data_IF_336092726278
#
_entry.id   IF_336092726278
#
_cell.length_a   1.000
_cell.length_b   1.000
_cell.length_c   1.000
_cell.angle_alpha   90.00
_cell.angle_beta   90.00
_cell.angle_gamma   90.00
#
_symmetry.space_group_name_H-M   'P 1'
#
loop_
_entity.id
_entity.type
_entity.pdbx_description
1 polymer ?
#
# COMPACT_ATOMS: atom_id res chain seq x y z
N UNK A 1 12.26 5.20 15.64
CA UNK A 1 12.02 3.94 15.30
C UNK A 1 11.67 2.72 15.62
N UNK A 2 10.25 2.14 16.27
CA UNK A 2 10.28 0.97 16.47
C UNK A 2 10.69 -0.02 15.47
N UNK A 3 11.46 -1.20 15.79
CA UNK A 3 11.49 -2.38 15.05
C UNK A 3 11.30 -3.60 16.22
N UNK A 4 9.92 -4.17 15.73
CA UNK A 4 10.05 -5.61 15.74
C UNK A 4 9.60 -6.09 15.03
N UNK A 5 10.40 -6.89 14.74
CA UNK A 5 10.41 -7.87 13.56
C UNK A 5 9.42 -8.88 13.88
N UNK A 6 8.72 -8.51 14.85
CA UNK A 6 7.18 -9.80 15.36
C UNK A 6 6.04 -9.01 14.81
N UNK A 7 5.31 -9.88 14.57
CA UNK A 7 4.00 -9.51 13.94
C UNK A 7 3.20 -8.97 14.96
N UNK A 8 2.10 -8.26 15.20
CA UNK A 8 1.26 -8.29 16.30
C UNK A 8 0.28 -9.28 16.62
N UNK A 9 0.06 -8.79 17.92
CA UNK A 9 -0.93 -10.43 18.58
C UNK A 9 -1.75 -10.17 17.49
N UNK A 10 -2.38 -11.45 17.14
CA UNK A 10 -3.77 -12.09 16.87
C UNK A 10 -4.88 -12.15 17.41
N UNK A 11 -5.59 -11.32 16.50
CA UNK A 11 -7.05 -11.55 17.30
C UNK A 11 -7.94 -12.80 16.99
N UNK A 12 -8.51 -13.61 17.74
CA UNK A 12 -8.58 -15.11 17.74
C UNK A 12 -10.56 -14.68 17.11
N UNK A 13 -10.72 -15.73 16.22
CA UNK A 13 -11.33 -15.57 15.27
C UNK A 13 -11.18 -14.92 14.32
N UNK A 14 -10.22 -14.34 13.50
CA UNK A 14 -9.96 -13.26 12.80
C UNK A 14 -9.19 -13.95 11.54
N UNK A 15 -9.57 -13.05 10.48
CA UNK A 15 -8.56 -13.45 9.17
C UNK A 15 -8.03 -11.92 9.33
N UNK A 16 -6.25 -12.67 8.98
CA UNK A 16 -5.00 -11.74 8.95
C UNK A 16 -4.84 -11.38 7.18
N UNK A 17 -5.15 -10.25 7.31
CA UNK A 17 -4.29 -9.56 6.32
C UNK A 17 -2.89 -8.94 6.53
N UNK A 18 -2.57 -9.35 5.77
CA UNK A 18 -0.38 -8.33 5.75
C UNK A 18 -0.63 -7.87 4.36
N UNK A 19 -0.75 -6.45 4.53
CA UNK A 19 -0.45 -5.66 3.07
C UNK A 19 0.33 -5.10 3.24
N UNK A 20 1.31 -4.69 2.08
CA UNK A 20 2.54 -4.44 1.87
C UNK A 20 2.51 -3.09 0.70
N UNK A 21 3.46 -2.20 0.99
CA UNK A 21 3.73 -1.22 -0.07
C UNK A 21 4.91 -0.62 -0.16
N UNK A 22 5.54 -0.47 -1.15
CA UNK A 22 7.01 0.07 -1.36
C UNK A 22 7.42 1.21 -2.32
N UNK A 23 8.41 1.62 -1.66
CA UNK A 23 8.66 3.19 -2.71
C UNK A 23 9.63 3.15 -3.31
N UNK A 24 9.85 3.38 -4.36
CA UNK A 24 10.87 3.50 -5.20
C UNK A 24 11.22 4.91 -5.85
N UNK A 25 12.71 5.28 -6.08
CA UNK A 25 12.83 6.23 -6.98
C UNK A 25 12.54 5.69 -8.50
N UNK A 26 12.39 6.14 -9.62
CA UNK A 26 12.32 5.75 -10.93
C UNK A 26 13.47 6.67 -11.71
N UNK A 27 14.15 5.65 -12.48
CA UNK A 27 15.39 6.11 -13.20
C UNK A 27 15.13 5.25 -14.19
N UNK A 28 15.60 6.23 -15.45
CA UNK A 28 15.25 6.22 -16.65
C UNK A 28 16.22 4.61 -17.39
N UNK A 29 17.03 4.11 -16.67
CA UNK A 29 17.64 3.05 -17.38
C UNK A 29 17.58 1.70 -16.64
N UNK A 30 17.49 0.51 -17.08
CA UNK A 30 16.86 -0.95 -16.88
C UNK A 30 17.42 -1.27 -15.53
N UNK A 31 16.57 -1.82 -14.68
CA UNK A 31 17.04 -1.94 -12.95
C UNK A 31 17.26 -0.76 -12.10
N UNK A 32 17.13 0.73 -12.64
CA UNK A 32 17.43 1.92 -11.80
C UNK A 32 16.62 1.82 -10.47
N UNK A 33 15.93 1.39 -10.60
CA UNK A 33 14.69 1.76 -9.24
C UNK A 33 15.59 1.51 -8.04
N UNK A 34 15.10 2.60 -6.94
CA UNK A 34 15.97 2.24 -5.50
C UNK A 34 14.71 2.13 -4.59
N UNK A 35 14.60 1.16 -3.95
CA UNK A 35 14.03 1.46 -2.85
C UNK A 35 13.90 2.43 -1.45
N UNK A 36 13.43 3.01 -1.37
CA UNK A 36 14.18 4.04 -0.37
C UNK A 36 13.06 4.33 1.23
N UNK A 37 11.54 3.34 1.04
CA UNK A 37 10.64 3.28 2.16
C UNK A 37 10.32 2.11 1.57
N UNK A 38 9.02 1.29 2.34
CA UNK A 38 8.05 0.56 2.72
C UNK A 38 7.25 0.79 4.17
N UNK A 39 6.09 0.45 3.65
CA UNK A 39 5.28 -0.04 4.97
C UNK A 39 4.40 -1.66 4.94
N UNK A 40 4.37 -1.65 6.08
CA UNK A 40 3.04 -3.04 6.27
C UNK A 40 1.98 -2.42 7.01
N UNK A 41 0.55 -2.86 6.54
CA UNK A 41 -0.82 -3.01 7.64
C UNK A 41 -1.01 -4.64 8.02
N UNK A 42 -1.14 -4.41 9.48
CA UNK A 42 -2.06 -6.45 10.13
C UNK A 42 -3.44 -5.57 9.55
N UNK A 43 -4.58 -6.32 9.67
CA UNK A 43 -5.88 -6.09 9.36
C UNK A 43 -6.30 -7.45 9.91
N UNK A 44 -6.81 -7.19 11.25
CA UNK A 44 -7.43 -8.51 10.95
C UNK A 44 -8.61 -8.17 11.42
N UNK A 45 -9.76 -9.27 10.98
CA UNK A 45 -11.23 -9.15 10.70
C UNK A 45 -12.22 -10.63 10.81
N UNK A 46 -13.14 -10.55 11.53
CA UNK A 46 -14.11 -11.55 11.96
C UNK A 46 -13.74 -12.25 10.71
N UNK A 47 -13.83 -13.83 11.18
CA UNK A 47 -14.10 -14.72 10.17
C UNK A 47 -15.90 -15.25 9.59
N UNK A 48 -16.68 -14.74 10.88
CA UNK A 48 -17.84 -15.52 11.00
C UNK A 48 -18.86 -14.76 10.94
N UNK A 49 -18.30 -12.91 10.82
CA UNK A 49 -19.65 -12.10 10.42
C UNK A 49 -18.73 -10.89 9.25
N UNK A 50 -19.18 -10.24 8.30
CA UNK A 50 -18.44 -9.19 7.55
C UNK A 50 -18.27 -8.36 8.62
N UNK A 51 -17.27 -8.21 8.44
CA UNK A 51 -16.43 -6.55 9.11
C UNK A 51 -16.76 -5.41 8.77
N UNK A 52 -16.82 -4.61 9.51
CA UNK A 52 -17.09 -3.06 9.57
C UNK A 52 -15.79 -2.31 9.56
N UNK A 53 -15.57 -2.08 8.44
CA UNK A 53 -14.06 -1.61 7.88
C UNK A 53 -13.95 -0.05 9.00
N UNK A 54 -14.34 0.83 9.30
CA UNK A 54 -14.38 2.18 10.01
C UNK A 54 -14.35 1.57 11.67
N UNK A 55 -14.36 0.17 12.29
CA UNK A 55 -14.58 0.35 13.33
C UNK A 55 -13.12 -1.27 13.50
N UNK A 56 -12.52 -1.54 12.27
CA UNK A 56 -11.66 -2.41 12.12
C UNK A 56 -10.14 -1.62 12.16
N UNK A 57 -9.61 -1.57 13.58
CA UNK A 57 -8.40 -0.89 14.10
C UNK A 57 -7.73 -1.86 12.90
N UNK A 58 -6.11 -1.17 13.11
CA UNK A 58 -5.04 -1.89 12.40
C UNK A 58 -4.12 -1.85 12.66
N UNK A 59 -2.89 -2.85 12.56
CA UNK A 59 -1.49 -2.50 13.10
C UNK A 59 -0.57 -2.29 12.19
N UNK A 60 0.68 -1.20 12.29
CA UNK A 60 1.32 -1.44 11.04
C UNK A 60 2.75 -0.89 10.90
N UNK A 61 3.80 -1.13 10.31
CA UNK A 61 5.48 -0.89 10.53
C UNK A 61 5.59 -0.16 9.10
N UNK A 62 6.28 1.64 9.56
CA UNK A 62 7.01 2.14 8.42
C UNK A 62 8.51 2.14 8.34
N UNK A 63 8.95 2.03 7.50
CA UNK A 63 10.55 1.67 7.42
C UNK A 63 10.98 2.90 6.18
N UNK A 64 12.36 3.82 6.70
CA UNK A 64 11.72 4.79 5.85
C UNK A 64 13.81 4.92 5.54
N UNK A 65 14.42 5.16 4.62
CA UNK A 65 15.77 4.96 4.96
C UNK A 65 16.06 6.41 5.12
N UNK A 66 17.05 6.89 6.24
CA UNK A 66 17.28 7.95 6.40
C UNK A 66 18.92 8.12 5.60
N UNK A 67 19.63 7.28 5.65
CA UNK A 67 20.78 7.65 4.71
C UNK A 67 20.75 6.45 3.13
N UNK A 68 21.82 7.06 1.88
CA UNK A 68 21.41 6.20 1.21
C UNK A 68 22.80 4.98 0.81
N UNK A 69 23.01 4.73 2.19
CA UNK A 69 23.61 3.35 2.39
C UNK A 69 23.27 2.31 3.25
N UNK A 70 21.96 2.46 3.67
CA UNK A 70 20.45 1.73 4.14
C UNK A 70 19.82 1.32 3.57
N UNK A 71 20.03 1.22 2.38
CA UNK A 71 19.08 0.56 1.18
C UNK A 71 19.31 -0.84 1.10
N UNK A 72 20.63 -1.93 1.68
CA UNK A 72 20.70 -3.00 1.52
C UNK A 72 19.80 -3.75 3.03
N UNK A 73 19.90 -2.90 3.91
CA UNK A 73 19.18 -3.08 5.15
C UNK A 73 17.60 -2.82 5.00
N UNK A 74 17.49 -1.77 4.22
CA UNK A 74 15.71 -1.79 3.84
C UNK A 74 15.73 -3.33 3.06
N UNK A 75 16.20 -3.32 2.03
CA UNK A 75 15.61 -4.60 1.78
C UNK A 75 15.63 -5.90 2.31
N UNK A 76 16.68 -6.32 3.25
CA UNK A 76 16.61 -7.71 3.75
C UNK A 76 15.29 -6.99 5.16
N UNK A 77 15.05 -6.06 5.43
CA UNK A 77 14.02 -5.79 6.38
C UNK A 77 13.14 -6.05 5.99
N UNK A 78 12.73 -5.29 4.59
CA UNK A 78 11.03 -5.90 3.80
C UNK A 78 11.20 -7.38 3.18
N UNK A 79 12.30 -8.38 3.09
CA UNK A 79 12.41 -9.65 2.93
C UNK A 79 11.95 -10.37 4.37
N UNK A 80 12.39 -9.97 5.96
CA UNK A 80 12.19 -10.81 7.15
C UNK A 80 10.75 -10.04 7.31
N UNK A 81 9.97 -9.48 6.90
CA UNK A 81 8.43 -8.59 7.00
C UNK A 81 8.13 -9.76 5.88
N UNK A 82 8.10 -9.51 4.98
CA UNK A 82 7.50 -10.45 4.42
C UNK A 82 8.13 -12.30 4.31
N UNK A 83 8.53 -12.53 4.98
CA UNK A 83 8.83 -13.89 5.64
C UNK A 83 7.63 -13.81 6.78
N UNK A 84 8.03 -13.29 7.43
CA UNK A 84 6.59 -13.22 8.99
C UNK A 84 5.22 -13.12 8.39
N UNK A 85 4.85 -11.70 7.66
CA UNK A 85 3.99 -12.15 6.76
C UNK A 85 3.21 -13.57 6.22
N UNK A 86 4.34 -14.38 5.33
CA UNK A 86 4.06 -15.10 5.33
C UNK A 86 3.33 -16.86 6.35
N UNK A 87 4.75 -16.38 7.39
CA UNK A 87 4.14 -17.38 8.32
C UNK A 87 2.91 -16.80 9.43
N UNK A 88 2.37 -15.74 9.12
CA UNK A 88 1.25 -15.50 10.05
C UNK A 88 0.94 -15.14 9.33
N UNK A 89 0.22 -14.90 8.17
CA UNK A 89 -0.84 -13.99 7.87
C UNK A 89 -1.84 -15.52 6.80
N UNK A 90 -3.17 -15.08 6.85
CA UNK A 90 -4.05 -15.63 5.71
C UNK A 90 -3.91 -15.76 4.46
N UNK A 91 -4.14 -13.63 4.13
CA UNK A 91 -3.70 -13.03 3.08
C UNK A 91 -2.77 -12.25 3.13
N UNK A 92 -1.78 -12.37 2.37
CA UNK A 92 -0.75 -11.24 1.75
C UNK A 92 -1.18 -10.33 0.86
N UNK A 93 -0.93 -9.08 0.72
CA UNK A 93 -1.72 -8.24 -0.78
C UNK A 93 -0.48 -7.17 -0.93
N UNK A 94 -0.78 -6.61 -1.79
CA UNK A 94 -0.15 -5.53 -2.67
C UNK A 94 -0.95 -4.74 -3.36
N UNK A 95 -0.63 -3.45 -4.31
CA UNK A 95 -1.18 -3.16 -5.22
C UNK A 95 0.02 -2.71 -6.33
N UNK A 96 -0.14 -4.04 -7.01
CA UNK A 96 1.12 -4.28 -7.73
C UNK A 96 2.88 -4.95 -7.19
N UNK A 97 2.17 -5.20 -6.49
CA UNK A 97 2.55 -6.86 -5.45
C UNK A 97 4.20 -6.73 -6.28
N UNK A 98 3.62 -7.59 -7.82
CA UNK A 98 5.05 -7.96 -8.46
C UNK A 98 6.29 -7.17 -8.47
N UNK A 99 5.59 -5.05 -9.02
CA UNK A 99 6.44 -4.56 -9.17
C UNK A 99 7.60 -4.22 -7.58
N UNK A 100 7.04 -4.39 -6.69
CA UNK A 100 7.28 -4.32 -5.14
C UNK A 100 8.50 -4.97 -4.98
N UNK A 101 7.75 -6.36 -4.57
CA UNK A 101 9.19 -7.66 -5.20
C UNK A 101 9.99 -7.70 -6.16
N UNK A 102 9.76 -7.57 -7.38
CA UNK A 102 10.70 -7.36 -8.90
C UNK A 102 11.68 -6.36 -8.05
N UNK A 103 11.45 -4.99 -7.51
CA UNK A 103 12.56 -4.18 -7.03
C UNK A 103 13.22 -4.56 -6.28
N UNK A 104 12.67 -5.28 -4.87
CA UNK A 104 13.13 -5.48 -3.68
C UNK A 104 13.99 -6.73 -4.00
N UNK A 105 13.81 -7.97 -5.09
CA UNK A 105 14.72 -8.74 -5.35
C UNK A 105 15.79 -8.44 -6.55
N UNK A 106 15.39 -7.46 -7.26
CA UNK A 106 16.63 -6.72 -8.21
C UNK A 106 17.34 -5.94 -7.45
N UNK A 107 17.02 -5.29 -6.21
CA UNK A 107 17.93 -4.60 -4.91
C UNK A 107 18.81 -4.95 -3.79
N UNK A 108 18.44 -6.66 -3.76
CA UNK A 108 18.99 -7.35 -3.25
C UNK A 108 20.39 -7.30 -3.50
N UNK A 109 21.66 -6.77 -2.56
CA UNK A 109 23.21 -7.18 -2.52
C UNK A 109 23.07 -9.13 -2.79
N UNK A 110 22.53 -9.93 -2.59
CA UNK A 110 22.65 -11.50 -2.77
C UNK A 110 21.12 -11.83 -3.03
N UNK A 111 20.87 -13.37 -3.22
CA UNK A 111 19.08 -13.67 -3.36
C UNK A 111 18.99 -13.64 -2.09
N UNK A 112 17.74 -13.45 -1.80
CA UNK A 112 16.89 -13.72 -0.88
C UNK A 112 15.76 -14.70 -0.89
N UNK A 113 15.85 -15.58 0.28
CA UNK A 113 14.96 -16.96 -0.08
C UNK A 113 13.56 -16.18 -0.36
N UNK A 114 13.29 -15.25 0.83
CA UNK A 114 11.74 -14.54 1.29
C UNK A 114 11.34 -14.03 0.26
N UNK A 115 12.10 -13.67 -0.73
CA UNK A 115 11.59 -12.54 -1.67
C UNK A 115 11.38 -13.15 -3.17
N UNK A 116 12.60 -14.53 -3.26
CA UNK A 116 12.42 -15.66 -4.09
C UNK A 116 11.22 -16.64 -4.22
N UNK A 117 10.42 -16.69 -2.59
CA UNK A 117 9.26 -17.61 -2.48
C UNK A 117 8.02 -16.42 -2.10
N UNK A 118 8.37 -15.21 -2.23
CA UNK A 118 7.23 -14.49 -2.22
C UNK A 118 7.01 -14.18 -3.93
N UNK A 119 7.78 -13.99 -4.55
CA UNK A 119 7.93 -13.67 -6.36
C UNK A 119 6.90 -14.95 -6.75
N UNK A 120 7.44 -16.46 -6.39
CA UNK A 120 7.35 -17.52 -6.74
C UNK A 120 5.86 -17.59 -6.81
N UNK A 121 5.28 -17.59 -5.08
CA UNK A 121 3.94 -17.30 -4.41
C UNK A 121 2.82 -16.34 -5.62
N UNK A 122 3.03 -15.36 -5.21
CA UNK A 122 2.49 -14.12 -6.35
C UNK A 122 2.45 -15.14 -8.04
N UNK A 123 3.15 -15.74 -8.38
CA UNK A 123 3.11 -15.84 -9.42
C UNK A 123 2.02 -17.07 -9.74
N UNK A 124 2.06 -17.84 -8.69
CA UNK A 124 0.96 -18.99 -8.63
C UNK A 124 -0.19 -18.64 -8.04
N UNK A 125 -0.43 -17.57 -7.49
CA UNK A 125 -2.04 -16.72 -6.72
C UNK A 125 -2.98 -17.31 -7.30
N UNK A 126 -2.98 -16.84 -8.82
CA UNK A 126 -4.49 -17.90 -9.37
C UNK A 126 -4.57 -19.14 -9.60
N UNK A 127 -3.52 -19.84 -9.11
CA UNK A 127 -3.24 -21.78 -8.74
C UNK A 127 -4.36 -22.21 -7.46
N UNK A 128 -5.22 -23.12 -7.55
CA UNK A 128 -5.67 -23.83 -6.66
C UNK A 128 -4.19 -24.25 -5.66
N UNK A 129 -4.49 -23.46 -4.66
CA UNK A 129 -3.25 -23.70 -3.09
C UNK A 129 -3.53 -25.14 -2.70
N UNK A 130 -2.97 -26.73 -2.64
CA UNK A 130 -3.09 -27.47 -1.56
C UNK A 130 -3.12 -27.09 -0.52
N UNK A 131 -4.24 -27.11 0.46
CA UNK A 131 -4.22 -26.69 2.02
C UNK A 131 -4.60 -25.46 2.34
N UNK A 132 -4.28 -25.58 3.77
CA UNK A 132 -4.49 -24.22 4.38
C UNK A 132 -3.16 -23.50 3.76
N UNK A 133 -2.58 -22.64 2.58
CA UNK A 133 -1.70 -22.46 2.35
C UNK A 133 -2.11 -20.55 2.30
N UNK A 134 -0.76 -19.97 2.73
CA UNK A 134 -1.40 -18.33 2.78
C UNK A 134 -1.88 -17.73 1.38
N UNK A 135 -2.58 -17.15 1.36
CA UNK A 135 -2.63 -16.68 -0.47
C UNK A 135 -2.32 -15.48 -0.66
N UNK A 136 -2.22 -14.76 -1.24
CA UNK A 136 -1.83 -13.97 -2.33
C UNK A 136 -2.38 -13.58 -3.28
N UNK A 137 -2.61 -11.62 -2.96
CA UNK A 137 -3.80 -11.04 -3.56
C UNK A 137 -3.30 -9.79 -4.10
N UNK A 138 -3.22 -9.99 -5.55
CA UNK A 138 -3.02 -8.43 -6.02
C UNK A 138 -3.84 -7.26 -6.49
N UNK A 139 -4.04 -6.48 -5.49
CA UNK A 139 -5.69 -5.85 -6.11
C UNK A 139 -5.21 -4.94 -7.31
N UNK A 140 -4.39 -4.58 -8.18
CA UNK A 140 -4.60 -4.08 -9.12
C UNK A 140 -4.96 -4.92 -10.42
N UNK A 141 -4.61 -6.49 -10.34
CA UNK A 141 -4.83 -7.67 -11.27
C UNK A 141 -6.08 -8.52 -10.73
N UNK A 142 -6.35 -8.55 -9.13
CA UNK A 142 -7.38 -9.96 -8.77
C UNK A 142 -8.84 -9.12 -8.53
N UNK A 143 -8.85 -7.75 -8.51
CA UNK A 143 -9.83 -7.07 -7.42
C UNK A 143 -10.89 -6.49 -8.36
N UNK A 144 -10.42 -6.86 -10.24
CA UNK A 144 -11.33 -6.41 -11.28
C UNK A 144 -12.89 -6.80 -10.99
N UNK A 145 -13.10 -8.24 -10.35
CA UNK A 145 -14.60 -8.33 -10.33
C UNK A 145 -15.50 -7.57 -9.51
N UNK A 146 -14.51 -6.74 -8.39
CA UNK A 146 -15.51 -5.70 -7.92
C UNK A 146 -15.58 -4.33 -8.51
N UNK A 147 -14.94 -3.85 -9.92
CA UNK A 147 -14.86 -2.84 -10.61
C UNK A 147 -15.63 -3.14 -11.91
N UNK A 148 -16.56 -1.75 -12.45
CA UNK A 148 -17.21 -1.58 -13.55
C UNK A 148 -16.42 -0.46 -14.41
N UNK A 149 -15.59 0.17 -14.24
CA UNK A 149 -14.34 1.21 -14.11
C UNK A 149 -13.23 0.65 -15.12
N UNK A 150 -12.59 0.83 -15.78
CA UNK A 150 -11.11 0.63 -16.94
C UNK A 150 -10.07 1.08 -15.91
N UNK A 151 -10.07 1.85 -15.23
CA UNK A 151 -8.90 2.04 -14.32
C UNK A 151 -8.84 1.22 -13.45
N UNK A 152 -7.16 0.67 -13.16
CA UNK A 152 -6.42 0.24 -12.47
C UNK A 152 -5.26 0.64 -10.92
N UNK A 153 -5.09 1.97 -11.40
CA UNK A 153 -4.53 3.14 -10.22
C UNK A 153 -5.42 3.04 -9.12
N UNK A 154 -4.48 2.52 -7.92
CA UNK A 154 -4.92 2.34 -6.78
C UNK A 154 -5.76 3.31 -6.47
N UNK A 155 -6.10 4.39 -6.41
CA UNK A 155 -6.53 5.77 -5.91
C UNK A 155 -8.13 5.75 -7.03
N UNK A 156 -8.27 5.21 -7.82
CA UNK A 156 -9.49 5.29 -9.10
C UNK A 156 -10.27 3.30 -8.49
N UNK A 157 -9.45 2.58 -8.57
CA UNK A 157 -9.95 1.48 -7.60
C UNK A 157 -10.60 2.00 -6.01
N UNK A 158 -9.83 2.64 -5.40
CA UNK A 158 -10.85 2.68 -3.91
C UNK A 158 -12.05 3.82 -4.03
N UNK A 159 -11.74 5.12 -5.45
CA UNK A 159 -12.80 5.79 -5.39
C UNK A 159 -13.55 4.76 -5.85
N UNK A 160 -13.82 3.71 -6.65
CA UNK A 160 -14.97 3.50 -7.26
C UNK A 160 -15.92 2.88 -5.89
N UNK A 161 -14.87 2.04 -4.93
CA UNK A 161 -15.45 1.09 -3.99
C UNK A 161 -15.66 1.96 -2.74
N UNK A 162 -15.70 3.16 -2.88
CA UNK A 162 -16.35 3.87 -1.39
C UNK A 162 -15.27 4.26 -0.89
N UNK A 163 -13.60 3.91 -0.66
CA UNK A 163 -12.89 4.16 -0.50
C UNK A 163 -12.05 5.46 -0.49
N UNK A 164 -12.38 6.99 0.29
CA UNK A 164 -11.95 7.87 0.24
C UNK A 164 -10.46 7.67 0.91
N UNK A 165 -9.56 8.07 -0.49
CA UNK A 165 -7.73 8.08 -0.49
C UNK A 165 -7.56 9.53 -0.73
N UNK A 166 -7.79 10.70 -0.64
CA UNK A 166 -7.35 12.01 -1.28
C UNK A 166 -6.45 11.61 -0.46
N UNK A 167 -5.31 12.52 -1.52
CA UNK A 167 -3.80 12.49 -1.39
C UNK A 167 -3.22 13.92 -1.32
N UNK A 168 -2.95 14.58 -0.36
CA UNK A 168 -2.41 16.12 -0.42
C UNK A 168 -1.27 15.96 -1.01
N UNK A 169 -0.57 15.13 -0.53
CA UNK A 169 1.25 14.81 -0.09
C UNK A 169 2.18 15.09 -1.09
N UNK A 170 1.38 15.10 -2.72
CA UNK A 170 2.01 15.29 -3.96
C UNK A 170 1.95 16.52 -4.56
N UNK A 171 0.84 17.40 -3.93
CA UNK A 171 -0.16 18.18 -4.87
C UNK A 171 1.32 19.55 -5.58
N UNK A 172 2.13 19.90 -4.57
CA UNK A 172 3.24 20.68 -5.20
C UNK A 172 4.63 20.00 -5.39
N UNK A 173 5.33 18.25 -5.08
CA UNK A 173 6.08 17.81 -5.22
C UNK A 173 6.34 16.61 -5.46
N UNK A 174 6.74 15.84 -6.00
CA UNK A 174 6.81 14.54 -6.59
C UNK A 174 7.57 13.55 -5.28
N UNK A 175 7.17 12.39 -5.03
CA UNK A 175 8.19 11.63 -4.34
C UNK A 175 9.29 11.27 -4.60
N UNK A 176 10.39 11.51 -5.59
CA UNK A 176 11.35 11.46 -5.45
C UNK A 176 12.00 12.66 -5.44
N UNK A 177 11.43 13.93 -5.10
CA UNK A 177 11.44 15.23 -5.09
C UNK A 177 11.90 15.88 -3.46
N UNK A 178 10.75 14.68 -2.89
CA UNK A 178 10.66 14.83 -1.25
C UNK A 178 11.45 14.06 -1.04
N UNK A 179 12.40 12.83 -1.12
CA UNK A 179 13.51 11.68 -1.27
C UNK A 179 14.18 12.35 -1.36
N UNK A 180 14.58 13.14 -2.22
CA UNK A 180 16.02 13.86 -2.37
C UNK A 180 16.25 14.87 -1.32
N UNK A 181 14.94 16.04 -1.03
CA UNK A 181 15.31 16.99 0.01
C UNK A 181 15.55 16.20 1.45
N UNK A 182 14.81 15.27 1.62
CA UNK A 182 14.90 14.72 2.93
C UNK A 182 17.02 14.35 2.75
N UNK A 183 17.38 13.53 1.94
CA UNK A 183 18.65 13.08 2.16
C UNK A 183 19.55 14.05 2.18
N UNK A 184 19.37 15.48 1.27
CA UNK A 184 20.09 16.42 0.99
C UNK A 184 20.14 17.11 2.22
N UNK A 185 18.89 17.62 2.46
CA UNK A 185 18.50 18.47 3.52
C UNK A 185 17.87 18.56 4.82
N UNK A 186 17.80 16.89 4.88
CA UNK A 186 16.92 16.38 6.44
C UNK A 186 15.62 17.43 6.47
N UNK A 187 14.63 17.71 5.05
CA UNK A 187 13.35 17.88 5.36
C UNK A 187 12.54 17.17 6.03
N UNK A 188 12.33 17.13 6.95
CA UNK A 188 11.16 16.34 7.80
C UNK A 188 10.02 15.73 7.59
N UNK A 189 9.29 17.00 7.46
CA UNK A 189 7.84 16.89 6.73
C UNK A 189 7.37 16.57 4.97
N UNK A 190 8.94 16.57 4.24
CA UNK A 190 9.07 15.54 3.24
C UNK A 190 9.01 14.25 3.04
N UNK A 191 9.60 13.81 4.45
CA UNK A 191 9.70 12.70 4.65
C UNK A 191 8.60 11.61 5.24
N UNK A 192 7.51 12.27 6.25
CA UNK A 192 6.90 12.40 6.98
C UNK A 192 5.61 12.16 6.28
N UNK A 193 5.40 13.29 5.29
CA UNK A 193 4.62 13.39 3.88
C UNK A 193 4.67 11.86 3.32
N UNK A 194 5.59 11.53 3.01
CA UNK A 194 5.97 10.06 2.31
C UNK A 194 5.75 8.65 2.92
N UNK A 195 5.55 9.31 4.06
CA UNK A 195 5.33 7.76 5.24
C UNK A 195 4.03 7.60 5.46
N UNK A 196 3.17 8.83 5.43
CA UNK A 196 2.05 8.65 5.44
C UNK A 196 1.11 8.48 4.09
N UNK A 197 2.08 8.75 2.77
CA UNK A 197 1.50 8.06 2.04
C UNK A 197 1.61 6.54 1.31
N UNK A 198 2.94 6.15 1.76
CA UNK A 198 3.18 5.08 1.73
C UNK A 198 2.17 3.88 2.34
N UNK A 199 1.88 4.18 4.09
CA UNK A 199 1.12 3.51 4.77
C UNK A 199 -0.27 3.85 4.29
N UNK A 200 -0.83 5.01 3.83
CA UNK A 200 -2.05 5.31 2.92
C UNK A 200 -2.50 4.24 2.04
N UNK A 201 -1.62 4.23 0.89
CA UNK A 201 -1.34 2.67 0.08
C UNK A 201 -1.22 1.49 0.87
N UNK A 202 -1.00 0.81 1.72
CA UNK A 202 -1.07 -0.09 2.32
C UNK A 202 -2.14 -0.50 2.87
N UNK A 203 -2.64 0.13 3.66
CA UNK A 203 -3.98 0.31 4.20
C UNK A 203 -5.21 0.35 3.51
N UNK A 204 -5.24 1.10 1.79
CA UNK A 204 -6.57 1.20 1.21
C UNK A 204 -6.28 0.09 0.35
N UNK A 205 -4.97 -0.48 0.01
CA UNK A 205 -4.72 -2.16 -0.60
C UNK A 205 -5.16 -3.22 0.31
N UNK A 206 -5.31 -2.85 2.16
CA UNK A 206 -5.71 -4.30 2.40
C UNK A 206 -7.22 -4.03 2.33
N UNK A 207 -8.05 -2.85 2.27
CA UNK A 207 -9.28 -2.72 2.40
C UNK A 207 -9.83 -3.22 0.97
N UNK A 208 -9.20 -2.96 0.18
CA UNK A 208 -9.46 -3.28 -1.28
C UNK A 208 -9.14 -5.13 -1.61
N UNK A 209 -8.81 -5.67 -0.70
CA UNK A 209 -7.77 -7.25 -0.79
C UNK A 209 -9.06 -7.81 0.47
N UNK A 210 -9.76 -6.87 1.46
CA UNK A 210 -10.90 -7.38 2.24
C UNK A 210 -12.24 -7.66 1.50
N UNK A 211 -12.42 -6.31 0.93
CA UNK A 211 -13.68 -6.62 -0.41
C UNK A 211 -13.86 -7.70 -1.26
N UNK A 212 -12.04 -7.72 -2.07
CA UNK A 212 -12.11 -9.07 -2.81
C UNK A 212 -12.00 -10.41 -2.44
N UNK A 213 -11.72 -10.24 -1.11
CA UNK A 213 -11.61 -12.22 -0.61
C UNK A 213 -12.99 -11.91 0.43
N UNK A 214 -14.12 -11.22 0.06
CA UNK A 214 -15.35 -11.13 0.91
C UNK A 214 -15.65 -10.83 2.26
N UNK A 215 -14.11 -10.58 2.69
CA UNK A 215 -14.50 -10.31 4.63
C UNK A 215 -15.54 -8.99 5.01
N UNK A 216 -15.52 -8.03 4.07
CA UNK A 216 -16.71 -7.05 4.41
C UNK A 216 -17.38 -6.57 2.96
N UNK A 217 -18.58 -5.89 3.56
CA UNK A 217 -19.73 -5.81 2.64
C UNK A 217 -19.43 -4.94 1.74
N UNK A 218 -19.68 -4.73 0.48
CA UNK A 218 -19.74 -3.88 -0.74
C UNK A 218 -20.63 -2.66 -0.19
N UNK A 219 -20.86 -1.60 -0.73
CA UNK A 219 -21.42 -0.24 -0.76
C UNK A 219 -20.98 0.61 0.74
N UNK A 220 -19.65 -0.02 1.84
CA UNK A 220 -19.29 0.53 2.58
C UNK A 220 -18.68 1.85 2.05
N UNK A 221 -19.47 3.13 2.53
CA UNK A 221 -18.25 4.63 2.30
C UNK A 221 -17.19 4.65 3.52
N UNK A 222 -15.84 4.39 3.18
CA UNK A 222 -14.87 4.86 4.53
C UNK A 222 -14.24 5.66 4.01
N UNK A 223 -13.84 6.89 4.58
CA UNK A 223 -12.88 7.64 4.72
C UNK A 223 -11.27 7.11 4.98
N UNK A 224 -10.80 6.82 4.03
CA UNK A 224 -9.22 6.11 4.94
C UNK A 224 -8.67 6.75 5.77
N UNK A 225 -8.23 8.47 4.87
CA UNK A 225 -7.53 9.58 6.34
C UNK A 225 -8.38 9.60 7.42
N UNK A 226 -9.28 9.40 7.96
CA UNK A 226 -9.54 9.25 9.28
C UNK A 226 -9.43 7.82 10.20
N UNK A 227 -9.29 7.23 9.38
CA UNK A 227 -8.95 5.57 9.91
C UNK A 227 -7.51 5.76 10.45
N UNK A 228 -6.48 6.26 9.17
CA UNK A 228 -5.30 6.46 9.15
C UNK A 228 -4.53 7.42 10.26
N UNK A 229 -5.17 8.87 10.30
CA UNK A 229 -4.88 9.53 11.91
C UNK A 229 -5.04 9.16 12.83
N UNK A 230 -6.30 8.05 12.91
CA UNK A 230 -6.52 7.65 14.36
C UNK A 230 -5.69 5.93 14.45
N UNK A 231 -5.44 5.68 14.10
CA UNK A 231 -4.24 4.42 13.95
C UNK A 231 -3.15 4.34 13.86
N UNK A 232 -2.35 6.03 13.40
CA UNK A 232 -1.33 6.25 13.18
C UNK A 232 -0.79 7.66 14.34
N UNK A 233 -1.68 7.96 15.20
CA UNK A 233 -1.75 8.67 15.62
C UNK A 233 -0.64 9.46 16.54
N UNK A 234 0.10 10.13 16.12
CA UNK A 234 1.35 10.81 17.17
C UNK A 234 2.81 10.19 16.16
N UNK A 235 2.40 9.38 15.54
CA UNK A 235 3.84 8.97 14.56
C UNK A 235 4.29 9.75 13.83
N UNK A 236 3.86 10.53 13.30
CA UNK A 236 4.30 12.03 12.11
C UNK A 236 3.85 13.31 12.52
N UNK A 237 4.51 14.13 12.51
CA UNK A 237 3.41 15.67 12.69
C UNK A 237 2.75 15.82 11.85
N UNK A 238 3.09 15.44 10.09
CA UNK A 238 2.61 15.78 9.11
C UNK A 238 0.46 15.06 8.99
N UNK A 239 0.37 14.50 10.10
CA UNK A 239 -1.35 14.01 10.49
C UNK A 239 -1.77 15.14 11.27
N UNK A 240 -1.13 15.73 11.78
CA UNK A 240 -1.78 16.66 12.47
C UNK A 240 -1.49 18.34 11.69
N UNK A 241 -0.82 18.09 10.77
CA UNK A 241 -0.54 19.00 9.52
C UNK A 241 -2.25 20.00 9.31
N UNK A 242 -2.60 21.30 8.92
CA UNK A 242 -3.78 21.63 8.70
C UNK A 242 -4.07 21.15 7.52
N UNK A 243 -3.16 20.99 6.55
CA UNK A 243 -3.95 19.99 5.17
C UNK A 243 -4.02 19.08 5.07
N UNK A 244 -3.71 18.13 6.17
CA UNK A 244 -3.74 16.47 6.44
C UNK A 244 -5.62 17.09 6.87
N UNK A 245 -5.44 18.05 8.32
CA UNK A 245 -6.28 17.46 9.06
C UNK A 245 -7.54 18.24 8.31
N UNK A 246 -7.73 19.13 7.12
CA UNK A 246 -8.85 18.88 6.61
C UNK A 246 -9.47 17.97 5.78
N UNK A 247 -8.98 17.15 5.57
CA UNK A 247 -9.34 15.56 4.85
C UNK A 247 -10.04 15.02 5.83
N UNK A 248 -10.24 15.18 7.37
CA UNK A 248 -10.94 14.62 8.25
C UNK A 248 -12.30 15.22 8.62
N UNK A 249 -12.50 16.71 8.15
CA UNK A 249 -13.89 16.86 8.29
C UNK A 249 -14.82 16.69 7.47
N UNK A 250 -14.04 16.25 6.20
CA UNK A 250 -15.25 15.67 4.47
C UNK A 250 -16.15 14.76 5.31
N UNK A 251 -17.31 14.38 4.93
CA UNK A 251 -18.11 13.43 4.53
C UNK A 251 -17.03 12.49 3.50
N UNK A 252 -17.01 11.41 3.45
CA UNK A 252 -16.89 10.70 2.27
C UNK A 252 -17.35 11.01 1.34
N UNK A 253 -16.54 11.33 0.16
CA UNK A 253 -17.88 12.22 -0.99
C UNK A 253 -18.16 10.80 -1.86
N UNK A 254 -19.21 10.57 -1.54
CA UNK A 254 -19.78 10.17 -2.60
C UNK A 254 -20.69 10.77 -3.49
N UNK A 255 -20.37 10.29 -4.81
CA UNK A 255 -21.06 10.64 -5.48
C UNK A 255 -20.95 12.73 -6.17
N UNK A 256 -19.77 12.61 -6.47
CA UNK A 256 -19.13 13.65 -6.72
C UNK A 256 -17.96 14.16 -7.58
N UNK A 257 -17.86 12.93 -8.86
CA UNK A 257 -16.96 13.53 -9.73
C UNK A 257 -17.56 12.54 -11.37
N UNK A 258 -18.34 13.30 -11.92
CA UNK A 258 -18.89 13.43 -13.09
C UNK A 258 -17.89 14.51 -13.77
N UNK A 259 -17.21 14.39 -14.49
CA UNK A 259 -16.63 15.57 -15.02
C UNK A 259 -14.78 15.82 -14.39
N UNK A 260 -13.85 15.29 -14.80
CA UNK A 260 -12.82 16.08 -14.47
C UNK A 260 -12.00 15.14 -15.85
N UNK A 261 -11.96 15.92 -17.05
CA UNK A 261 -11.58 15.78 -18.12
C UNK A 261 -10.52 14.35 -18.58
N UNK A 262 -11.25 13.82 -19.61
CA UNK A 262 -10.77 13.05 -20.43
C UNK A 262 -9.73 13.57 -21.26
N UNK A 263 -8.25 12.90 -20.91
CA UNK A 263 -7.37 12.87 -21.96
C UNK A 263 -8.11 13.21 -23.43
N UNK A 264 -7.76 13.96 -23.94
CA UNK A 264 -8.44 13.99 -24.90
C UNK A 264 -7.30 13.19 -25.97
N UNK A 265 -7.81 12.36 -26.81
CA UNK A 265 -7.20 11.08 -27.56
C UNK A 265 -5.98 12.35 -28.47
N UNK A 266 -5.05 11.84 -28.45
CA UNK A 266 -3.65 12.28 -29.64
C UNK A 266 -4.14 12.26 -30.81
N UNK A 267 -3.97 12.90 -32.03
CA UNK A 267 -4.64 13.15 -33.35
C UNK A 267 -3.66 11.79 -33.52
N UNK A 268 -4.33 11.05 -34.38
CA UNK A 268 -3.21 9.74 -35.34
C UNK A 268 -2.02 11.07 -36.35
N UNK A 269 -1.02 10.57 -36.44
CA UNK A 269 -0.06 11.10 -37.45
C UNK A 269 -0.57 10.45 -38.60
N UNK A 270 -0.47 11.90 -39.85
CA UNK A 270 -0.87 11.44 -41.26
C UNK A 270 0.53 10.48 -41.62
N UNK A 271 0.46 9.55 -42.19
CA UNK A 271 1.19 8.89 -43.13
C UNK A 271 1.54 9.51 -44.09
N UNK A 272 2.66 9.75 -44.67
CA UNK A 272 3.29 10.77 -45.58
C UNK A 272 4.39 9.54 -46.10
#
# INVERSE_FOLDING_TARGET
MSRPTQPPARRSGSSRIASIDVEWTDKLVKNGNRPFCYSIVWLDLPTDAPADLTAAGFEWTSVYVDDPGEQDELVATAAATLRTAAEHADLITGHQLCSDLAVLANKAPRSHPALDQARAQWKQRNQPAPGPAVRYLDTRYDAGHLLDGHSRRLVDVCTELGLDVTQPELLSTSMPAWHRKWIGERATEGRERISVLNLRHSLSTAYVAALAAGLTPRGQQVNVNKILATGAKGAWGWLEHPTFTQLLEAPCPSTALQSSASKAAKPRAKRR
#
